data_IF_078376530258
#
_entry.id   IF_078376530258
#
_cell.length_a   1.000
_cell.length_b   1.000
_cell.length_c   1.000
_cell.angle_alpha   90.00
_cell.angle_beta   90.00
_cell.angle_gamma   90.00
#
_symmetry.space_group_name_H-M   'P 1'
#
loop_
_entity.id
_entity.type
_entity.pdbx_description
1 polymer ?
#
# COMPACT_ATOMS: atom_id res chain seq x y z
N UNK A 1 31.50 61.12 -13.21
CA UNK A 1 30.57 60.93 -12.70
C UNK A 1 29.72 60.33 -12.93
N UNK A 2 29.39 60.50 -14.57
CA UNK A 2 28.32 59.83 -14.89
C UNK A 2 28.42 58.57 -15.67
N UNK A 3 29.95 57.51 -15.45
CA UNK A 3 30.86 56.71 -16.60
C UNK A 3 30.07 55.46 -15.23
N UNK A 4 30.59 55.94 -14.33
CA UNK A 4 30.42 54.44 -12.83
C UNK A 4 29.27 54.36 -12.77
N UNK A 5 28.15 54.93 -12.54
CA UNK A 5 26.72 54.49 -12.39
C UNK A 5 26.15 53.45 -13.66
N UNK A 6 26.88 54.30 -14.70
CA UNK A 6 25.96 52.83 -16.13
C UNK A 6 26.63 51.40 -15.60
N UNK A 7 27.99 51.20 -15.28
CA UNK A 7 28.74 49.91 -15.05
C UNK A 7 28.00 49.21 -14.07
N UNK A 8 27.90 50.09 -12.98
CA UNK A 8 26.93 49.07 -11.82
C UNK A 8 25.43 48.45 -11.94
N UNK A 9 24.19 49.17 -12.79
CA UNK A 9 23.00 48.79 -13.51
C UNK A 9 23.29 47.60 -14.03
N UNK A 10 24.29 47.11 -14.99
CA UNK A 10 24.31 46.07 -15.79
C UNK A 10 24.77 44.81 -14.86
N UNK A 11 26.02 45.00 -13.55
CA UNK A 11 25.93 43.75 -12.68
C UNK A 11 25.16 43.32 -12.08
N UNK A 12 23.39 44.41 -11.05
CA UNK A 12 22.84 43.77 -10.67
C UNK A 12 21.88 42.83 -11.98
N UNK A 13 21.49 42.80 -13.25
CA UNK A 13 20.57 42.52 -13.63
C UNK A 13 20.95 41.30 -14.14
N UNK A 14 22.25 40.27 -14.20
CA UNK A 14 23.05 39.49 -14.66
C UNK A 14 23.01 38.05 -13.31
N UNK A 15 22.62 38.78 -12.15
CA UNK A 15 22.64 37.64 -10.66
C UNK A 15 21.08 37.26 -10.23
N UNK A 16 20.25 37.60 -11.77
CA UNK A 16 18.95 37.07 -11.26
C UNK A 16 18.63 35.92 -12.19
N UNK A 17 19.57 35.28 -12.79
CA UNK A 17 18.61 34.23 -13.91
C UNK A 17 19.28 32.99 -13.50
N UNK A 18 19.64 32.86 -12.26
CA UNK A 18 19.98 31.52 -11.57
C UNK A 18 19.50 30.77 -10.76
N UNK A 19 17.69 31.15 -10.28
CA UNK A 19 17.10 30.37 -9.24
C UNK A 19 16.19 29.78 -9.94
N UNK A 20 16.85 28.54 -10.63
CA UNK A 20 15.83 27.46 -11.60
C UNK A 20 15.60 27.13 -10.12
N UNK A 21 14.15 27.13 -10.01
CA UNK A 21 13.81 25.96 -8.93
C UNK A 21 14.12 24.31 -9.27
N UNK A 22 15.18 23.96 -8.31
CA UNK A 22 15.44 22.39 -8.48
C UNK A 22 13.69 21.85 -8.41
N UNK A 23 13.02 21.31 -9.65
CA UNK A 23 12.42 21.04 -8.73
C UNK A 23 12.66 19.47 -8.72
N UNK A 24 12.08 19.44 -7.44
CA UNK A 24 12.18 17.91 -6.96
C UNK A 24 11.43 17.34 -7.37
N UNK A 25 12.47 16.30 -8.34
CA UNK A 25 11.41 15.20 -8.63
C UNK A 25 10.68 14.64 -7.42
N UNK A 26 9.80 14.39 -7.37
CA UNK A 26 8.95 13.78 -6.32
C UNK A 26 8.65 12.26 -6.70
N UNK A 27 10.00 11.59 -5.74
CA UNK A 27 10.13 10.24 -5.86
C UNK A 27 8.49 9.44 -5.58
N UNK A 28 7.50 9.58 -6.74
CA UNK A 28 6.00 9.80 -6.50
C UNK A 28 5.90 7.72 -7.45
N UNK A 29 7.20 7.21 -7.97
CA UNK A 29 7.07 6.21 -9.01
C UNK A 29 6.61 4.91 -7.80
N UNK A 30 7.50 4.68 -6.98
CA UNK A 30 7.46 3.34 -6.15
C UNK A 30 5.92 2.97 -5.21
N UNK A 31 5.09 3.85 -4.87
CA UNK A 31 3.68 3.73 -4.02
C UNK A 31 3.20 3.32 -4.31
N UNK A 32 2.55 1.99 -4.12
CA UNK A 32 1.34 1.16 -4.26
C UNK A 32 0.11 0.47 -3.19
N UNK A 33 -1.20 0.94 -3.14
CA UNK A 33 -2.29 0.50 -2.63
C UNK A 33 -2.95 -0.73 -3.19
N UNK A 34 -2.25 -2.38 -2.69
CA UNK A 34 -3.36 -2.99 -3.24
C UNK A 34 -5.13 -3.29 -2.29
N UNK A 35 -5.73 -3.78 -3.19
CA UNK A 35 -7.08 -3.65 -2.59
C UNK A 35 -7.77 -5.20 -2.40
N UNK A 36 -7.98 -6.09 -0.96
CA UNK A 36 -8.38 -7.13 -1.27
C UNK A 36 -9.98 -7.13 -0.64
N UNK A 37 -11.20 -7.37 -1.74
CA UNK A 37 -12.36 -7.28 -1.10
C UNK A 37 -12.77 -8.37 -1.16
N UNK A 38 -12.43 -9.61 -2.15
CA UNK A 38 -12.66 -10.81 -2.45
C UNK A 38 -12.80 -11.94 -1.91
N UNK A 39 -13.65 -13.01 -2.14
CA UNK A 39 -13.42 -14.20 -1.76
C UNK A 39 -12.25 -15.26 -2.14
N UNK A 40 -11.93 -15.23 -3.64
CA UNK A 40 -11.34 -16.15 -3.96
C UNK A 40 -9.77 -16.78 -3.99
N UNK A 41 -9.72 -17.63 -3.16
CA UNK A 41 -7.83 -18.05 -2.49
C UNK A 41 -7.04 -18.04 -3.75
N UNK A 42 -7.41 -18.17 -5.15
CA UNK A 42 -6.82 -18.19 -6.22
C UNK A 42 -6.40 -16.84 -6.57
N UNK A 43 -7.19 -15.68 -6.76
CA UNK A 43 -7.18 -14.56 -6.79
C UNK A 43 -5.96 -13.95 -5.47
N UNK A 44 -6.41 -14.01 -4.48
CA UNK A 44 -5.36 -13.49 -3.28
C UNK A 44 -4.18 -14.01 -3.56
N UNK A 45 -3.93 -15.29 -4.03
CA UNK A 45 -2.78 -15.84 -4.65
C UNK A 45 -2.01 -15.38 -5.62
N UNK A 46 -2.69 -15.23 -6.45
CA UNK A 46 -2.20 -14.18 -7.51
C UNK A 46 -1.84 -12.71 -7.52
N UNK A 47 -2.75 -11.97 -6.01
CA UNK A 47 -2.32 -10.72 -5.34
C UNK A 47 -0.97 -10.67 -4.46
N UNK A 48 -0.74 -11.73 -4.09
CA UNK A 48 0.42 -11.55 -3.21
C UNK A 48 1.76 -12.26 -4.41
N UNK A 49 1.11 -12.65 -5.50
CA UNK A 49 2.50 -12.25 -5.99
C UNK A 49 2.98 -11.24 -6.90
N UNK A 50 1.94 -10.66 -7.29
CA UNK A 50 1.95 -9.44 -7.98
C UNK A 50 2.51 -8.03 -7.11
N UNK A 51 2.02 -8.30 -5.42
CA UNK A 51 3.13 -7.28 -4.73
C UNK A 51 4.54 -7.66 -4.79
N UNK A 52 4.81 -8.85 -4.82
CA UNK A 52 6.15 -9.70 -5.03
C UNK A 52 6.80 -9.02 -6.37
N UNK A 53 6.31 -9.15 -7.32
CA UNK A 53 6.98 -8.72 -8.72
C UNK A 53 6.59 -7.35 -8.74
N UNK A 54 6.13 -6.67 -8.28
CA UNK A 54 5.85 -4.57 -8.49
C UNK A 54 6.99 -4.57 -7.09
N UNK A 55 7.09 -5.24 -5.93
CA UNK A 55 8.90 -4.59 -5.52
C UNK A 55 9.82 -4.89 -6.00
N UNK A 56 9.85 -6.43 -6.65
CA UNK A 56 10.93 -6.72 -7.15
C UNK A 56 11.13 -5.66 -8.55
N UNK A 57 10.23 -5.27 -9.52
CA UNK A 57 10.70 -4.17 -10.17
C UNK A 57 11.61 -2.97 -9.83
N UNK A 58 10.73 -2.63 -8.95
CA UNK A 58 11.57 -0.93 -8.75
C UNK A 58 12.32 -1.03 -7.97
N UNK A 59 12.85 -2.14 -7.09
CA UNK A 59 14.06 -2.87 -6.13
C UNK A 59 15.20 -2.89 -7.75
N UNK A 60 14.85 -3.60 -8.71
CA UNK A 60 15.73 -3.36 -9.44
C UNK A 60 16.05 -2.09 -10.78
N UNK A 61 15.28 -1.23 -10.54
CA UNK A 61 15.15 0.46 -11.04
C UNK A 61 15.99 1.35 -9.82
N UNK A 62 16.60 0.90 -8.78
CA UNK A 62 16.68 1.53 -7.34
C UNK A 62 16.07 2.58 -6.62
N UNK A 63 14.52 2.23 -6.95
CA UNK A 63 13.71 2.49 -6.10
C UNK A 63 13.51 1.88 -4.67
N UNK A 64 12.88 2.98 -4.15
CA UNK A 64 12.37 2.30 -2.79
C UNK A 64 11.17 2.24 -2.57
N UNK A 65 9.89 0.54 -2.74
CA UNK A 65 8.92 0.32 -2.80
C UNK A 65 8.08 0.34 -1.60
N UNK A 66 6.78 1.51 -1.53
CA UNK A 66 6.26 1.44 -0.49
C UNK A 66 4.88 0.69 -0.66
N UNK A 67 4.90 -0.47 -0.22
CA UNK A 67 3.35 -0.99 -0.68
C UNK A 67 2.60 -1.25 0.59
N UNK A 68 1.07 -0.84 0.20
CA UNK A 68 0.19 -1.54 1.18
C UNK A 68 -0.96 -2.15 0.91
N UNK A 69 -1.23 -3.38 1.50
CA UNK A 69 -1.87 -4.00 1.13
C UNK A 69 -3.60 -3.89 1.97
N UNK A 70 -4.50 -3.56 1.76
CA UNK A 70 -5.87 -3.28 2.28
C UNK A 70 -6.60 -4.31 2.31
N UNK A 71 -7.65 -5.02 3.68
CA UNK A 71 -8.81 -5.85 3.08
C UNK A 71 -9.71 -5.07 3.97
N UNK A 72 -10.52 -5.51 2.83
CA UNK A 72 -12.43 -5.44 3.28
C UNK A 72 -13.08 -6.17 2.67
N UNK A 73 -14.04 -6.27 3.73
CA UNK A 73 -15.31 -7.25 3.44
C UNK A 73 -14.79 -8.52 3.47
N UNK A 74 -15.00 -9.43 2.15
CA UNK A 74 -14.77 -10.99 1.98
C UNK A 74 -13.06 -11.14 2.02
N UNK A 75 -12.41 -9.74 2.13
CA UNK A 75 -10.83 -10.30 2.62
C UNK A 75 -10.50 -10.18 3.89
N UNK A 76 -11.43 -10.17 4.99
CA UNK A 76 -11.33 -10.32 5.91
C UNK A 76 -10.79 -12.04 6.67
N UNK A 77 -11.40 -12.73 5.50
CA UNK A 77 -11.11 -14.37 5.88
C UNK A 77 -9.64 -14.73 5.51
N UNK A 78 -8.96 -13.95 4.92
CA UNK A 78 -7.36 -14.14 4.75
C UNK A 78 -6.50 -13.31 5.47
N UNK A 79 -7.34 -13.13 6.96
CA UNK A 79 -6.43 -12.43 7.74
C UNK A 79 -6.22 -13.08 9.24
N UNK A 80 -7.13 -14.03 9.39
CA UNK A 80 -7.51 -14.84 10.30
C UNK A 80 -7.63 -16.50 10.04
N UNK A 81 -7.42 -17.00 11.64
CA UNK A 81 -7.46 -19.08 11.38
C UNK A 81 -8.93 -18.72 11.85
N UNK A 82 -9.30 -18.04 11.69
CA UNK A 82 -11.13 -18.05 12.50
C UNK A 82 -12.01 -18.66 11.34
N UNK A 83 -13.02 -19.82 11.56
CA UNK A 83 -13.18 -19.75 10.33
C UNK A 83 -14.91 -19.28 10.15
N UNK A 84 -14.62 -18.54 10.71
CA UNK A 84 -16.14 -17.12 10.41
C UNK A 84 -17.07 -17.91 10.34
N UNK A 85 -17.48 -18.60 11.28
CA UNK A 85 -18.75 -20.32 11.14
C UNK A 85 -20.08 -19.28 11.09
N UNK A 86 -21.05 -19.26 10.19
CA UNK A 86 -22.38 -18.34 10.17
C UNK A 86 -21.91 -17.11 9.68
N UNK A 87 -21.19 -16.54 9.31
CA UNK A 87 -21.21 -15.27 9.02
C UNK A 87 -20.52 -15.19 7.02
N UNK A 88 -21.23 -13.97 6.43
CA UNK A 88 -21.12 -14.18 5.10
C UNK A 88 -19.34 -14.26 4.69
N UNK A 89 -18.74 -14.63 5.21
CA UNK A 89 -17.14 -14.45 5.53
C UNK A 89 -16.51 -15.53 5.27
N UNK A 90 -17.56 -16.69 5.96
CA UNK A 90 -17.71 -17.89 6.40
C UNK A 90 -16.21 -18.37 5.07
N UNK A 91 -15.09 -19.40 5.92
CA UNK A 91 -14.43 -20.04 5.06
C UNK A 91 -14.56 -21.21 4.25
N UNK A 92 -14.32 -21.41 3.26
CA UNK A 92 -14.75 -22.88 2.27
C UNK A 92 -13.97 -23.71 2.08
N UNK A 93 -13.97 -24.66 1.61
CA UNK A 93 -12.46 -25.83 1.28
C UNK A 93 -11.62 -25.16 0.69
N UNK A 94 -11.98 -24.64 -0.46
CA UNK A 94 -10.55 -23.83 -1.54
C UNK A 94 -10.19 -23.09 -0.42
N UNK A 95 -10.33 -22.33 0.19
CA UNK A 95 -9.53 -21.67 1.21
C UNK A 95 -8.93 -22.35 2.94
N UNK A 96 -9.71 -23.23 3.09
CA UNK A 96 -9.11 -24.02 3.94
C UNK A 96 -7.73 -24.91 3.85
N UNK A 97 -7.78 -25.38 2.22
CA UNK A 97 -7.12 -25.99 1.59
C UNK A 97 -5.38 -25.44 1.57
N UNK A 98 -5.98 -23.65 1.53
CA UNK A 98 -4.77 -23.22 1.28
C UNK A 98 -4.01 -22.11 2.03
N UNK A 99 -4.80 -22.32 3.53
CA UNK A 99 -4.65 -21.27 4.44
C UNK A 99 -3.20 -21.01 4.85
N UNK A 100 -2.71 -22.18 5.42
CA UNK A 100 -1.37 -22.36 5.61
C UNK A 100 -0.54 -21.62 4.63
N UNK A 101 -0.38 -21.83 3.46
CA UNK A 101 0.47 -21.59 2.54
C UNK A 101 0.12 -20.02 2.45
N UNK A 102 -1.19 -19.22 1.95
CA UNK A 102 -1.25 -18.27 2.08
C UNK A 102 -1.19 -16.99 2.91
N UNK A 103 -1.29 -17.32 4.20
CA UNK A 103 -0.77 -17.19 5.49
C UNK A 103 0.61 -16.82 5.31
N UNK A 104 1.89 -18.12 5.08
CA UNK A 104 3.36 -18.24 5.12
C UNK A 104 3.80 -17.09 4.04
N UNK A 105 3.36 -16.74 3.45
CA UNK A 105 3.55 -15.98 2.34
C UNK A 105 2.81 -14.32 2.43
N UNK A 106 1.96 -14.00 2.85
CA UNK A 106 1.59 -12.77 3.53
C UNK A 106 2.59 -12.58 4.67
N UNK A 107 2.64 -13.61 5.70
CA UNK A 107 4.00 -13.08 6.80
C UNK A 107 4.68 -12.85 6.45
N UNK A 108 5.68 -13.19 5.06
CA UNK A 108 6.88 -13.23 5.07
C UNK A 108 6.52 -11.46 3.53
N UNK A 109 5.43 -11.06 3.55
CA UNK A 109 5.68 -9.69 2.81
C UNK A 109 5.67 -8.50 4.02
N UNK A 110 4.68 -9.35 5.20
CA UNK A 110 4.80 -8.73 6.64
C UNK A 110 6.49 -8.34 6.80
N UNK A 111 6.76 -9.34 7.22
CA UNK A 111 8.22 -9.37 8.27
C UNK A 111 9.61 -9.18 7.57
N UNK A 112 9.48 -9.47 6.02
CA UNK A 112 10.55 -9.86 5.21
C UNK A 112 10.65 -8.50 4.41
N UNK A 113 9.85 -7.90 3.61
CA UNK A 113 9.47 -7.68 2.56
C UNK A 113 8.93 -5.91 3.19
N UNK A 114 8.39 -5.40 4.39
CA UNK A 114 7.92 -4.42 5.17
C UNK A 114 6.73 -4.10 4.47
N UNK A 115 5.69 -4.78 3.65
CA UNK A 115 4.75 -4.39 3.61
C UNK A 115 3.74 -4.01 4.33
N UNK A 116 3.15 -2.93 4.18
CA UNK A 116 2.16 -2.44 5.39
C UNK A 116 0.49 -2.89 5.13
N UNK A 117 0.14 -4.09 6.11
CA UNK A 117 -1.06 -4.69 5.99
C UNK A 117 -2.00 -3.87 6.78
N UNK A 118 -3.09 -3.73 6.00
CA UNK A 118 -4.69 -3.36 6.64
C UNK A 118 -5.99 -3.76 7.29
N UNK A 119 -6.26 -4.03 7.96
CA UNK A 119 -7.84 -4.52 7.99
C UNK A 119 -9.13 -3.74 8.29
N UNK A 120 -10.09 -3.53 7.54
CA UNK A 120 -11.12 -2.85 7.88
C UNK A 120 -11.74 -3.13 9.16
N UNK A 121 -11.81 -2.36 10.25
CA UNK A 121 -12.19 -2.50 11.42
C UNK A 121 -13.35 -2.74 11.85
N UNK A 122 -14.46 -2.17 10.45
CA UNK A 122 -15.15 -1.62 10.63
C UNK A 122 -15.99 -3.24 10.16
N UNK A 123 -15.31 -3.70 9.20
CA UNK A 123 -15.62 -5.20 8.52
C UNK A 123 -15.54 -6.29 9.67
N UNK A 124 -14.48 -6.04 10.52
CA UNK A 124 -14.16 -7.18 11.54
C UNK A 124 -14.93 -6.98 12.51
N UNK A 125 -15.74 -6.20 13.12
CA UNK A 125 -16.03 -5.93 13.98
C UNK A 125 -17.61 -6.32 13.86
N UNK A 126 -18.04 -6.48 12.40
CA UNK A 126 -19.88 -6.31 12.21
C UNK A 126 -19.90 -7.81 12.23
N UNK A 127 -18.63 -8.85 12.10
CA UNK A 127 -19.24 -10.31 12.48
C UNK A 127 -18.06 -10.63 13.70
N UNK A 128 -18.29 -9.46 14.71
CA UNK A 128 -17.94 -10.23 16.49
C UNK A 128 -16.36 -10.47 16.36
N UNK A 129 -15.48 -10.59 15.14
CA UNK A 129 -14.26 -11.14 15.38
C UNK A 129 -13.05 -10.23 16.20
N UNK A 130 -12.70 -11.22 17.89
CA UNK A 130 -12.37 -10.29 18.43
C UNK A 130 -10.49 -9.92 17.53
N UNK A 131 -10.06 -8.63 18.12
CA UNK A 131 -8.68 -8.19 17.32
C UNK A 131 -7.11 -9.43 17.43
N UNK A 132 -7.25 -10.01 18.45
CA UNK A 132 -6.36 -10.97 19.15
C UNK A 132 -6.18 -12.33 18.13
N UNK A 133 -7.63 -12.56 17.33
CA UNK A 133 -7.74 -13.37 16.26
C UNK A 133 -7.21 -12.81 15.07
N UNK A 134 -7.02 -11.80 15.08
CA UNK A 134 -6.22 -11.59 13.25
C UNK A 134 -5.08 -11.96 13.35
N UNK A 135 -4.14 -12.10 12.14
CA UNK A 135 -3.03 -11.84 12.51
C UNK A 135 -2.10 -10.81 12.83
N UNK A 136 -0.70 -11.51 13.10
CA UNK A 136 -0.01 -10.34 13.59
C UNK A 136 0.70 -9.29 13.00
N UNK A 137 1.08 -8.63 12.86
CA UNK A 137 1.28 -6.91 11.70
C UNK A 137 0.56 -6.71 10.99
N UNK A 138 -0.97 -7.15 11.12
CA UNK A 138 -1.78 -6.54 10.40
C UNK A 138 -2.58 -5.14 11.59
N UNK A 139 -2.52 -4.10 10.75
CA UNK A 139 -2.75 -2.71 11.35
C UNK A 139 -4.59 -2.61 11.16
N UNK A 140 -5.29 -1.96 12.29
CA UNK A 140 -6.69 -1.95 12.03
C UNK A 140 -6.53 -0.29 11.47
N UNK A 141 -7.59 -0.41 10.26
CA UNK A 141 -8.08 0.96 9.70
C UNK A 141 -9.70 0.73 10.25
N UNK A 142 -10.09 1.85 11.07
CA UNK A 142 -11.58 2.40 11.27
C UNK A 142 -12.41 2.40 9.79
N UNK A 143 -12.02 2.84 8.57
CA UNK A 143 -12.55 2.58 7.47
C UNK A 143 -11.54 1.75 6.43
N UNK A 144 -11.71 0.26 5.46
CA UNK A 144 -10.43 0.39 4.81
C UNK A 144 -10.90 1.19 3.55
N UNK A 145 -11.87 1.57 3.27
CA UNK A 145 -12.08 2.46 2.20
C UNK A 145 -11.83 3.56 2.07
N UNK A 146 -11.90 4.31 3.43
CA UNK A 146 -11.29 5.67 3.91
C UNK A 146 -9.99 5.71 3.65
N UNK A 147 -8.97 4.29 4.40
CA UNK A 147 -7.59 4.36 4.38
C UNK A 147 -7.21 4.03 2.70
N UNK A 148 -7.70 3.78 1.93
CA UNK A 148 -7.16 3.72 0.36
C UNK A 148 -7.79 5.11 0.16
N UNK A 149 -8.49 5.80 0.01
CA UNK A 149 -8.63 6.69 -0.45
C UNK A 149 -7.85 7.77 -0.21
N UNK A 150 -7.21 7.70 1.66
CA UNK A 150 -6.25 8.66 2.31
C UNK A 150 -4.89 8.24 1.22
N UNK A 151 -4.55 7.17 1.16
CA UNK A 151 -3.29 6.25 0.85
C UNK A 151 -3.28 6.98 -0.57
N UNK A 152 -4.42 7.02 -1.63
CA UNK A 152 -4.52 7.40 -2.45
C UNK A 152 -4.34 9.33 -3.36
N UNK A 153 -4.56 9.71 -1.65
CA UNK A 153 -4.32 11.39 -1.49
C UNK A 153 -3.04 11.76 -1.50
N UNK A 154 -2.11 10.62 -1.15
CA UNK A 154 -1.08 10.61 -0.63
C UNK A 154 0.11 9.97 -1.38
N UNK A 155 -1.12 9.98 -2.78
CA UNK A 155 0.46 9.62 -4.02
C UNK A 155 0.23 8.00 -4.61
N UNK A 156 -0.20 7.18 -3.65
CA UNK A 156 -0.60 5.70 -3.80
C UNK A 156 -1.07 5.55 -4.84
N UNK A 157 -0.71 4.72 -6.03
CA UNK A 157 -1.06 4.14 -7.17
C UNK A 157 -2.36 2.78 -6.47
N UNK A 158 -3.42 2.93 -6.89
CA UNK A 158 -4.49 2.01 -6.52
C UNK A 158 -4.41 0.75 -7.65
N UNK A 159 -4.61 -0.64 -7.07
CA UNK A 159 -3.92 -1.52 -7.94
C UNK A 159 -5.17 -2.88 -6.97
N UNK A 160 -6.06 -3.40 -7.69
CA UNK A 160 -6.89 -4.73 -7.64
C UNK A 160 -6.62 -5.94 -8.77
N UNK A 161 -6.19 -6.62 -8.26
CA UNK A 161 -5.90 -8.11 -9.23
C UNK A 161 -7.34 -8.56 -9.33
N UNK A 162 -7.67 -8.88 -10.81
CA UNK A 162 -9.20 -9.20 -10.99
C UNK A 162 -8.87 -10.90 -11.39
#
# INVERSE_FOLDING_TARGET
>A
MKALFKKLTLVLFLANIFAFPLAQAADDGAKVVYHVDFKDPTRYSATLTSINNIMNFYESELMEPEVHLVFVGYGLRFTTDDNLKGTPYEADKALLDRRAELKGRLDALIDVRGVQVHLCDKTRDEVGLPQEKVYKGIQFAPSGVAKIAILQSEGYSYLKVQ
#
